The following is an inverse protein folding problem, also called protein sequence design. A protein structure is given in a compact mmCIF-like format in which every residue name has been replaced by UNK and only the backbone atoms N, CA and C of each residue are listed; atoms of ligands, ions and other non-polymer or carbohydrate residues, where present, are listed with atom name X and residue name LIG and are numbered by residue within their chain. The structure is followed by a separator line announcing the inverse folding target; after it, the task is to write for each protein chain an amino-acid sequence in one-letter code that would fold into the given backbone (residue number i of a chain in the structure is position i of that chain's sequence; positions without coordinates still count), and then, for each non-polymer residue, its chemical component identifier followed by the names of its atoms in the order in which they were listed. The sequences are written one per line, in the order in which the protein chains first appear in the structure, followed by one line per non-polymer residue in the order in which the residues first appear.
data_IF_292918451462
#
_entry.id   IF_292918451462
#
_cell.length_a   1.000
_cell.length_b   1.000
_cell.length_c   1.000
_cell.angle_alpha   90.00
_cell.angle_beta   90.00
_cell.angle_gamma   90.00
#
_symmetry.space_group_name_H-M   'P 1'
#
loop_
_entity.id
_entity.type
_entity.pdbx_description
1 polymer ?
#
# COMPACT_ATOMS: atom_id res chain seq x y z
N UNK A 1 -16.33 -11.77 -24.05
CA UNK A 1 -16.31 -11.19 -22.43
C UNK A 1 -14.65 -11.71 -22.13
N UNK A 2 -14.21 -13.15 -22.08
CA UNK A 2 -13.39 -13.31 -21.42
C UNK A 2 -11.68 -13.14 -21.83
N UNK A 3 -11.94 -13.25 -23.21
CA UNK A 3 -10.86 -12.44 -24.32
C UNK A 3 -10.26 -10.88 -23.96
N UNK A 4 -11.97 -9.90 -23.46
CA UNK A 4 -11.46 -8.72 -23.23
C UNK A 4 -11.22 -8.32 -22.12
N UNK A 5 -11.76 -9.57 -20.77
CA UNK A 5 -11.05 -8.92 -19.63
C UNK A 5 -9.79 -9.47 -19.58
N UNK A 6 -9.08 -10.51 -20.63
CA UNK A 6 -8.09 -10.97 -20.17
C UNK A 6 -6.95 -9.75 -20.83
N UNK A 7 -7.60 -8.84 -22.21
CA UNK A 7 -7.05 -8.04 -22.45
C UNK A 7 -6.66 -6.94 -21.60
N UNK A 8 -7.29 -6.10 -20.63
CA UNK A 8 -8.20 -5.21 -19.83
C UNK A 8 -6.95 -5.66 -18.38
N UNK A 9 -6.78 -6.76 -18.35
CA UNK A 9 -5.65 -6.95 -17.11
C UNK A 9 -4.35 -7.00 -17.50
N UNK A 10 -4.10 -7.36 -18.77
CA UNK A 10 -2.77 -7.20 -19.35
C UNK A 10 -2.18 -5.96 -19.31
N UNK A 11 -3.56 -5.02 -19.69
CA UNK A 11 -3.01 -3.68 -20.29
C UNK A 11 -3.24 -2.92 -18.80
N UNK A 12 -4.20 -3.38 -17.62
CA UNK A 12 -3.85 -3.01 -16.03
C UNK A 12 -2.30 -2.87 -15.38
N UNK A 13 -2.16 -4.09 -15.71
CA UNK A 13 -0.98 -4.66 -15.58
C UNK A 13 0.65 -3.98 -15.95
N UNK A 14 0.54 -4.09 -16.95
CA UNK A 14 1.63 -3.57 -17.87
C UNK A 14 1.67 -2.03 -17.92
N UNK A 15 0.73 -1.51 -18.67
CA UNK A 15 0.83 0.24 -19.22
C UNK A 15 1.15 1.09 -18.06
N UNK A 16 0.90 1.13 -16.98
CA UNK A 16 1.53 1.87 -16.22
C UNK A 16 3.16 2.20 -15.84
N UNK A 17 3.25 0.57 -16.38
CA UNK A 17 5.00 0.52 -16.39
C UNK A 17 6.17 0.89 -17.70
N UNK A 18 4.67 1.10 -18.52
CA UNK A 18 5.38 1.16 -19.97
C UNK A 18 4.84 2.64 -20.82
N UNK A 19 4.31 3.41 -19.92
CA UNK A 19 3.45 4.46 -20.83
C UNK A 19 3.43 5.57 -19.57
N UNK A 20 4.43 6.35 -19.56
CA UNK A 20 4.78 7.55 -18.84
C UNK A 20 3.77 8.41 -18.43
N UNK A 21 2.54 8.48 -19.69
CA UNK A 21 1.31 9.34 -19.59
C UNK A 21 0.17 8.61 -18.75
N UNK A 22 0.46 7.13 -18.82
CA UNK A 22 -0.69 6.22 -17.84
C UNK A 22 -0.22 6.27 -16.62
N UNK A 23 1.17 6.07 -16.32
CA UNK A 23 2.04 6.54 -14.86
C UNK A 23 1.32 7.94 -14.22
N UNK A 24 1.40 8.92 -15.06
CA UNK A 24 1.13 10.43 -14.41
C UNK A 24 -0.29 10.53 -14.48
N UNK A 25 -1.22 9.53 -15.24
CA UNK A 25 -2.74 9.39 -14.73
C UNK A 25 -3.27 8.60 -14.46
N UNK A 26 -2.60 7.73 -13.45
CA UNK A 26 -3.11 6.23 -12.79
C UNK A 26 -4.68 6.28 -12.89
N UNK A 27 -4.91 7.18 -12.12
CA UNK A 27 -6.14 7.00 -11.65
C UNK A 27 -7.58 7.30 -12.73
N UNK A 28 -6.97 8.43 -13.37
CA UNK A 28 -8.16 8.00 -14.67
C UNK A 28 -8.37 7.32 -15.69
N UNK A 29 -6.94 6.38 -15.42
CA UNK A 29 -6.48 5.32 -16.17
C UNK A 29 -7.28 3.71 -15.90
N UNK A 30 -7.42 3.89 -14.62
CA UNK A 30 -7.95 2.72 -13.57
C UNK A 30 -10.02 3.00 -13.84
N UNK A 31 -10.08 4.31 -13.91
CA UNK A 31 -11.84 4.44 -14.24
C UNK A 31 -11.75 3.92 -15.80
N UNK A 32 -11.29 4.65 -17.02
CA UNK A 32 -11.61 3.66 -17.67
C UNK A 32 -11.63 2.15 -18.26
N UNK A 33 -10.11 1.61 -17.57
CA UNK A 33 -10.01 0.49 -17.38
C UNK A 33 -11.33 -0.40 -16.45
N UNK A 34 -11.72 0.46 -15.59
CA UNK A 34 -12.75 -0.12 -15.17
C UNK A 34 -14.15 -0.19 -15.62
N UNK A 35 -14.41 0.74 -16.11
CA UNK A 35 -15.60 1.28 -17.16
C UNK A 35 -15.48 0.40 -18.05
N UNK A 36 -14.66 -0.11 -18.71
CA UNK A 36 -14.38 -0.85 -19.98
C UNK A 36 -14.93 -2.30 -19.61
N UNK A 37 -14.14 -2.80 -18.55
CA UNK A 37 -14.44 -3.99 -18.11
C UNK A 37 -15.99 -4.22 -17.40
N UNK A 38 -16.36 -2.85 -16.59
CA UNK A 38 -17.71 -3.37 -16.27
C UNK A 38 -18.49 -3.38 -17.64
N UNK A 39 -18.67 -2.68 -18.43
CA UNK A 39 -18.83 -3.12 -19.70
C UNK A 39 -18.88 -4.22 -20.81
N UNK A 40 -17.28 -4.89 -20.97
CA UNK A 40 -17.41 -5.89 -21.39
C UNK A 40 -17.84 -7.20 -20.67
N UNK A 41 -18.12 -7.33 -19.29
CA UNK A 41 -18.24 -8.60 -18.53
C UNK A 41 -20.06 -8.03 -18.68
N UNK A 42 -20.82 -7.14 -19.08
CA UNK A 42 -22.09 -6.70 -18.91
C UNK A 42 -22.89 -6.38 -17.33
N UNK A 43 -22.09 -6.21 -16.25
CA UNK A 43 -22.37 -6.21 -15.45
C UNK A 43 -22.50 -4.92 -14.79
N UNK A 44 -22.25 -3.63 -16.05
CA UNK A 44 -22.69 -2.36 -15.63
C UNK A 44 -24.38 -1.57 -15.56
N UNK A 45 -25.01 -2.22 -14.44
CA UNK A 45 -25.77 -1.40 -13.91
C UNK A 45 -26.12 -0.15 -13.22
N UNK A 46 -27.63 0.42 -13.09
CA UNK A 46 -27.90 1.43 -12.23
C UNK A 46 -26.76 1.71 -10.94
N UNK A 47 -27.26 0.69 -10.12
CA UNK A 47 -26.57 -0.12 -8.85
C UNK A 47 -25.15 -0.25 -8.56
N UNK A 48 -24.72 -0.63 -9.67
CA UNK A 48 -23.42 -0.57 -9.78
C UNK A 48 -22.28 0.51 -10.00
N UNK A 49 -23.22 1.28 -10.75
CA UNK A 49 -23.06 2.63 -11.08
C UNK A 49 -23.26 3.63 -9.78
N UNK A 50 -24.12 3.77 -8.98
CA UNK A 50 -24.20 4.26 -7.27
C UNK A 50 -23.30 4.04 -6.67
N UNK A 51 -23.13 2.28 -6.74
CA UNK A 51 -22.29 2.02 -5.89
C UNK A 51 -20.88 2.78 -6.32
N UNK A 52 -20.13 2.69 -7.08
CA UNK A 52 -19.22 3.23 -7.85
C UNK A 52 -19.12 4.82 -7.72
N UNK A 53 -19.76 5.23 -7.54
CA UNK A 53 -20.18 6.85 -7.15
C UNK A 53 -19.88 7.10 -5.44
N UNK A 54 -20.68 6.61 -4.59
CA UNK A 54 -20.67 6.45 -2.82
C UNK A 54 -19.24 5.65 -2.53
N UNK A 55 -18.62 4.60 -3.12
CA UNK A 55 -17.87 4.25 -2.46
C UNK A 55 -16.62 5.01 -2.14
N UNK A 56 -15.96 5.82 -3.05
CA UNK A 56 -15.05 7.44 -2.94
C UNK A 56 -15.25 7.79 -1.85
N UNK A 57 -17.24 8.24 -1.59
CA UNK A 57 -16.95 9.42 -0.48
C UNK A 57 -16.75 9.39 0.65
N UNK A 58 -16.14 8.45 1.20
CA UNK A 58 -15.26 8.12 2.70
C UNK A 58 -14.22 8.54 2.58
N UNK A 59 -13.41 7.82 2.07
CA UNK A 59 -12.37 7.44 1.80
C UNK A 59 -11.22 9.10 1.21
N UNK A 60 -12.37 9.68 0.07
CA UNK A 60 -12.10 11.18 0.12
C UNK A 60 -11.92 11.97 0.87
N UNK A 61 -13.24 11.95 1.80
CA UNK A 61 -13.07 12.72 2.92
C UNK A 61 -11.64 12.63 3.73
N UNK A 62 -11.61 11.09 4.31
CA UNK A 62 -10.48 11.06 5.27
C UNK A 62 -9.14 11.39 4.79
N UNK A 63 -8.86 11.12 3.36
CA UNK A 63 -7.64 11.66 2.65
C UNK A 63 -7.30 13.13 2.70
N UNK A 64 -8.73 13.90 2.79
CA UNK A 64 -8.72 15.31 2.65
C UNK A 64 -8.30 15.91 4.14
N UNK A 65 -8.78 15.24 5.00
CA UNK A 65 -9.00 15.85 6.10
C UNK A 65 -7.28 15.27 6.21
N UNK A 66 -6.87 14.65 6.29
CA UNK A 66 -5.46 13.69 6.98
C UNK A 66 -4.39 14.81 6.77
N UNK A 67 -5.03 15.20 5.03
CA UNK A 67 -3.90 16.37 4.08
C UNK A 67 -3.94 17.20 4.88
N UNK A 68 -4.81 18.30 4.82
CA UNK A 68 -5.34 19.18 5.91
C UNK A 68 -4.35 19.62 7.61
N UNK A 69 -4.87 18.22 8.21
CA UNK A 69 -4.44 18.10 9.65
C UNK A 69 -2.22 17.92 9.22
N UNK A 70 -2.22 17.11 8.58
CA UNK A 70 -0.48 17.26 8.32
C UNK A 70 0.11 18.68 7.89
N UNK A 71 -0.57 19.18 7.01
CA UNK A 71 -0.66 20.79 6.54
C UNK A 71 0.04 21.64 8.04
N UNK A 72 -1.27 21.51 8.73
CA UNK A 72 -1.40 22.38 9.95
C UNK A 72 -0.19 22.07 11.14
N UNK A 73 0.11 20.71 11.03
CA UNK A 73 0.82 20.09 12.08
C UNK A 73 2.53 20.00 11.58
N UNK A 74 3.17 19.93 10.29
CA UNK A 74 4.30 19.92 9.76
C UNK A 74 4.99 20.64 10.89
N UNK A 75 5.09 21.87 11.34
CA UNK A 75 6.27 22.40 11.64
C UNK A 75 6.04 21.55 13.46
N UNK A 76 5.12 21.40 14.27
CA UNK A 76 5.10 20.64 15.86
C UNK A 76 5.70 19.21 15.76
N UNK A 77 5.41 18.66 14.33
CA UNK A 77 6.01 17.39 14.08
C UNK A 77 7.10 17.23 13.92
N UNK A 78 7.86 18.50 13.35
CA UNK A 78 9.40 18.20 13.07
C UNK A 78 10.18 18.82 14.73
N UNK A 79 9.84 19.42 15.21
CA UNK A 79 10.31 19.81 16.40
C UNK A 79 10.01 18.63 17.51
N UNK A 80 8.61 18.00 17.35
CA UNK A 80 9.06 16.77 18.45
C UNK A 80 9.53 15.49 17.63
N UNK A 81 9.95 15.37 16.51
CA UNK A 81 11.23 14.36 16.38
C UNK A 81 12.57 14.88 16.69
N UNK A 82 12.40 16.19 16.13
CA UNK A 82 13.62 16.52 17.06
C UNK A 82 14.27 15.83 18.54
N UNK A 83 13.38 16.14 19.28
CA UNK A 83 13.63 16.59 21.12
C UNK A 83 12.97 15.17 20.94
N UNK A 84 12.23 14.17 20.28
CA UNK A 84 12.30 12.18 20.65
C UNK A 84 13.59 11.58 20.40
N UNK A 85 13.95 12.25 19.30
CA UNK A 85 15.58 11.65 19.10
C UNK A 85 16.97 12.05 19.59
N UNK A 86 16.48 12.64 20.43
CA UNK A 86 17.88 12.96 20.85
C UNK A 86 18.10 12.49 22.80
N UNK A 87 16.73 12.18 22.78
CA UNK A 87 16.07 11.83 24.53
C UNK A 87 16.32 9.67 24.61
N UNK A 88 16.77 9.63 23.50
CA UNK A 88 16.98 8.33 23.27
C UNK A 88 17.83 7.67 22.46
N UNK A 89 18.38 6.70 22.60
CA UNK A 89 19.28 5.81 21.51
C UNK A 89 19.25 5.78 20.03
N UNK A 90 19.59 6.50 18.67
CA UNK A 90 19.37 5.89 18.06
C UNK A 90 18.34 4.90 17.28
N UNK A 91 19.16 3.85 17.93
CA UNK A 91 18.44 2.20 17.17
C UNK A 91 16.98 2.68 17.70
N UNK A 92 16.87 2.80 19.40
CA UNK A 92 15.59 2.20 19.54
C UNK A 92 14.82 3.83 18.96
N UNK A 93 15.13 4.85 18.60
CA UNK A 93 14.05 5.90 17.67
C UNK A 93 13.63 5.27 16.51
N UNK A 94 14.86 4.59 15.81
CA UNK A 94 14.34 4.53 14.53
C UNK A 94 13.66 2.93 14.82
N UNK A 95 13.67 2.23 15.48
CA UNK A 95 12.76 1.12 16.24
C UNK A 95 11.16 1.65 15.76
N UNK A 96 11.23 2.41 17.02
CA UNK A 96 9.76 3.30 17.59
C UNK A 96 9.20 3.41 16.00
N UNK A 97 9.85 4.37 15.47
CA UNK A 97 9.60 5.37 14.15
C UNK A 97 9.01 3.94 13.27
N UNK A 98 9.80 2.97 13.03
CA UNK A 98 9.17 2.40 12.55
C UNK A 98 7.92 1.38 12.85
N UNK A 99 7.21 1.46 14.15
CA UNK A 99 6.24 0.12 14.68
C UNK A 99 5.29 1.43 14.71
N UNK A 100 5.45 2.87 14.86
CA UNK A 100 4.12 3.69 15.33
C UNK A 100 3.93 4.17 13.90
N UNK A 101 4.46 4.35 12.83
CA UNK A 101 4.20 4.72 11.57
C UNK A 101 3.44 3.49 11.15
N UNK A 102 4.17 2.12 11.22
CA UNK A 102 3.13 0.92 10.88
C UNK A 102 1.71 1.08 11.24
N UNK A 103 1.64 1.38 12.94
CA UNK A 103 0.68 1.06 13.55
C UNK A 103 -0.57 2.11 13.72
N UNK A 104 0.08 3.82 13.35
CA UNK A 104 -0.76 4.82 13.03
C UNK A 104 -1.20 4.94 11.43
N UNK A 105 -0.59 3.98 10.49
CA UNK A 105 -0.96 4.72 8.98
C UNK A 105 -2.19 3.56 8.37
N UNK A 106 -3.07 3.04 9.46
CA UNK A 106 -4.05 2.72 9.31
C UNK A 106 -5.05 3.63 9.48
N UNK A 107 -5.18 4.96 10.70
CA UNK A 107 -5.89 5.76 10.78
C UNK A 107 -5.34 7.32 10.02
N UNK A 108 -4.25 7.61 9.51
CA UNK A 108 -3.86 8.50 8.57
C UNK A 108 -3.48 8.23 7.46
N UNK A 109 -3.32 7.07 6.80
CA UNK A 109 -3.20 6.86 5.49
C UNK A 109 -1.59 6.41 5.69
N UNK A 110 -1.43 5.76 4.05
CA UNK A 110 -0.12 4.92 3.96
C UNK A 110 1.08 6.49 3.09
N UNK A 111 0.05 7.14 2.95
CA UNK A 111 0.41 8.77 2.01
C UNK A 111 0.90 9.47 3.54
N UNK A 112 0.56 9.44 3.99
CA UNK A 112 0.95 10.82 5.07
C UNK A 112 2.17 9.78 5.81
N UNK A 113 1.89 8.72 6.14
CA UNK A 113 3.10 7.88 6.89
C UNK A 113 3.96 8.01 6.27
N UNK A 114 4.02 8.02 4.97
CA UNK A 114 5.34 8.01 4.56
C UNK A 114 6.03 8.95 3.95
N UNK A 115 4.53 10.47 3.88
CA UNK A 115 5.65 12.25 4.17
C UNK A 115 6.17 11.91 6.01
N UNK A 116 5.39 11.56 6.87
CA UNK A 116 6.30 11.44 7.83
C UNK A 116 7.69 10.63 7.86
N UNK A 117 7.81 9.32 7.41
CA UNK A 117 8.81 8.43 7.11
C UNK A 117 10.29 9.71 6.65
N UNK A 118 9.89 10.33 5.61
CA UNK A 118 10.38 10.91 4.33
C UNK A 118 10.93 12.11 4.86
N UNK A 119 10.46 13.01 6.42
CA UNK A 119 10.40 14.11 6.94
C UNK A 119 11.63 13.68 8.13
N UNK A 120 10.98 12.48 8.76
CA UNK A 120 12.26 11.87 9.38
C UNK A 120 13.72 11.49 9.27
N UNK A 121 13.64 10.81 7.96
CA UNK A 121 14.79 10.42 7.26
C UNK A 121 15.86 11.84 6.86
N UNK A 122 15.27 12.49 6.31
CA UNK A 122 15.80 13.70 5.94
C UNK A 122 16.18 14.28 7.54
N UNK A 123 15.69 14.58 8.55
CA UNK A 123 15.95 15.29 9.74
C UNK A 123 17.22 14.39 10.21
N UNK A 124 17.30 13.45 10.20
CA UNK A 124 18.50 12.54 11.12
C UNK A 124 19.89 12.59 10.58
N UNK A 125 19.54 12.62 9.17
CA UNK A 125 21.20 12.26 8.27
C UNK A 125 21.86 11.41 8.79
N UNK A 126 21.23 10.34 8.14
CA UNK A 126 22.08 8.64 8.35
C UNK A 126 22.86 8.73 7.14
N UNK A 127 24.02 7.53 6.92
CA UNK A 127 24.48 7.03 5.96
C UNK A 127 23.54 6.47 4.92
N UNK A 128 23.84 6.61 3.27
CA UNK A 128 22.54 6.08 2.33
C UNK A 128 22.20 4.99 2.62
N UNK A 129 23.08 3.92 3.24
CA UNK A 129 22.67 2.43 3.29
C UNK A 129 21.93 2.04 4.55
N UNK A 130 21.90 3.13 5.76
CA UNK A 130 21.67 3.12 6.77
C UNK A 130 19.81 3.62 6.51
N UNK A 131 20.11 4.74 5.52
CA UNK A 131 18.52 5.63 5.26
C UNK A 131 18.12 4.48 4.47
N UNK A 132 18.52 3.89 3.21
CA UNK A 132 17.77 3.11 2.49
C UNK A 132 17.44 1.69 3.02
N UNK A 133 18.09 1.38 3.61
CA UNK A 133 17.08 -0.49 4.96
C UNK A 133 16.02 0.66 6.33
N UNK A 134 16.02 1.55 6.41
CA UNK A 134 15.03 2.11 7.88
C UNK A 134 13.92 2.49 6.34
N UNK A 135 13.78 2.96 5.45
CA UNK A 135 12.98 3.22 4.64
C UNK A 135 12.65 2.16 3.86
N UNK A 136 13.11 0.88 3.84
CA UNK A 136 12.32 0.06 3.40
C UNK A 136 11.30 -1.02 4.38
N UNK A 137 12.26 -0.85 5.44
CA UNK A 137 11.35 -1.92 6.53
C UNK A 137 10.75 -0.53 7.18
N UNK A 138 10.31 0.05 7.22
CA UNK A 138 9.51 1.20 7.69
C UNK A 138 8.21 1.61 6.41
N UNK A 139 8.71 1.32 5.36
CA UNK A 139 7.69 1.47 4.03
C UNK A 139 6.59 -0.31 4.16
N UNK A 140 7.24 -1.43 4.48
CA UNK A 140 7.08 -2.79 4.84
C UNK A 140 5.90 -2.81 5.99
N UNK A 141 6.65 -2.37 7.01
CA UNK A 141 5.39 -1.75 8.26
C UNK A 141 4.49 -1.01 8.21
N UNK A 142 4.52 0.27 7.63
CA UNK A 142 3.35 1.21 6.28
C UNK A 142 2.47 0.63 5.58
N UNK A 143 2.62 -0.17 5.15
CA UNK A 143 2.10 -1.48 4.15
C UNK A 143 0.78 -2.35 4.39
N UNK A 144 1.71 -2.81 5.84
CA UNK A 144 0.48 -3.79 6.28
C UNK A 144 0.10 -2.92 7.38
N UNK A 145 0.29 -2.38 7.88
CA UNK A 145 -0.57 -1.57 8.61
C UNK A 145 -1.70 -0.47 8.22
N UNK A 146 -1.52 0.31 7.24
CA UNK A 146 -2.55 0.88 6.26
C UNK A 146 -3.41 -0.36 5.77
N UNK A 147 -3.14 -1.42 5.53
CA UNK A 147 -4.36 -2.35 5.11
C UNK A 147 -5.55 -2.38 6.37
N UNK A 148 -5.11 -2.37 7.48
CA UNK A 148 -6.28 -2.84 8.64
C UNK A 148 -7.77 -1.97 8.50
N UNK A 149 -7.44 -1.15 8.11
CA UNK A 149 -8.84 -0.28 7.72
C UNK A 149 -9.24 0.69 6.84
N UNK A 150 -9.82 0.43 6.50
CA UNK A 150 -10.12 1.03 4.36
C UNK A 150 -9.77 2.67 4.30
N UNK A 151 -9.52 3.41 5.24
CA UNK A 151 -8.79 4.10 4.95
C UNK A 151 -7.34 4.72 5.03
N UNK A 152 -6.40 3.38 5.37
CA UNK A 152 -5.56 3.46 5.44
C UNK A 152 -4.68 3.67 4.03
N UNK A 153 -5.13 2.46 3.04
CA UNK A 153 -4.90 2.27 1.69
C UNK A 153 -5.81 1.57 0.20
N UNK A 154 -5.54 2.26 -0.39
CA UNK A 154 -6.47 1.92 -1.26
C UNK A 154 -6.92 -0.35 -1.48
N UNK A 155 -5.68 -0.77 -1.52
CA UNK A 155 -5.75 -1.93 -1.27
C UNK A 155 -6.69 -2.30 -0.58
N UNK A 156 -7.18 -2.02 1.22
CA UNK A 156 -7.83 -2.37 2.35
C UNK A 156 -9.24 -2.01 1.79
N UNK A 157 -9.08 -0.27 1.29
CA UNK A 157 -10.62 0.18 0.45
C UNK A 157 -11.47 -0.72 -0.30
N UNK A 158 -10.54 -1.44 -1.37
CA UNK A 158 -11.51 -2.39 -2.21
C UNK A 158 -11.69 -3.71 -1.82
N UNK A 159 -10.76 -3.99 -1.04
CA UNK A 159 -11.12 -5.08 -0.28
C UNK A 159 -12.36 -5.74 0.70
N UNK A 160 -12.63 -4.44 1.66
CA UNK A 160 -14.03 -3.97 1.68
C UNK A 160 -14.85 -3.85 0.99
N UNK A 161 -14.94 -3.30 0.32
CA UNK A 161 -16.00 -2.52 -0.68
C UNK A 161 -16.45 -4.12 -1.68
N UNK A 162 -15.49 -4.75 -2.28
CA UNK A 162 -15.90 -5.56 -2.75
C UNK A 162 -15.79 -7.05 -2.01
N UNK A 163 -15.69 -6.77 -0.42
CA UNK A 163 -16.37 -8.27 0.44
C UNK A 163 -17.55 -7.81 1.19
N UNK A 164 -18.07 -6.72 0.60
CA UNK A 164 -19.32 -5.84 1.20
C UNK A 164 -19.38 -5.91 2.51
N UNK A 165 -17.88 -5.54 3.20
CA UNK A 165 -18.00 -5.78 5.15
C UNK A 165 -17.98 -4.67 5.67
N UNK A 166 -17.77 -4.84 7.07
CA UNK A 166 -17.85 -4.03 7.96
C UNK A 166 -16.18 -3.28 8.00
N UNK A 167 -16.29 -1.85 8.48
CA UNK A 167 -15.20 -1.20 8.39
C UNK A 167 -13.95 -1.64 9.21
N UNK A 168 -13.99 -2.48 10.18
CA UNK A 168 -13.04 -3.06 10.88
C UNK A 168 -12.88 -4.88 10.88
N UNK A 169 -13.51 -5.18 9.60
CA UNK A 169 -13.33 -6.53 9.29
C UNK A 169 -11.49 -7.22 8.77
N UNK A 170 -10.95 -6.67 8.40
CA UNK A 170 -9.46 -6.79 7.69
C UNK A 170 -9.40 -6.57 8.93
N UNK A 171 -8.84 -5.73 9.65
CA UNK A 171 -8.67 -5.72 11.44
C UNK A 171 -8.83 -6.59 12.41
N UNK A 172 -10.17 -7.69 11.93
CA UNK A 172 -10.45 -8.89 12.76
C UNK A 172 -9.47 -9.67 12.07
N UNK A 173 -9.76 -10.39 10.75
CA UNK A 173 -9.11 -11.20 9.71
C UNK A 173 -7.55 -11.34 9.63
N UNK A 174 -6.61 -10.01 9.44
CA UNK A 174 -5.63 -10.03 9.15
C UNK A 174 -4.74 -8.97 10.66
N UNK A 175 -5.82 -9.02 11.34
CA UNK A 175 -4.93 -7.90 12.37
C UNK A 175 -3.20 -8.61 13.25
N UNK A 176 -4.12 -9.24 13.86
CA UNK A 176 -2.87 -10.38 14.47
C UNK A 176 -1.57 -10.34 13.96
N UNK A 177 -1.68 -10.89 12.53
CA UNK A 177 -0.58 -11.29 12.19
C UNK A 177 -0.26 -9.88 11.66
N UNK A 178 -0.61 -8.75 11.24
CA UNK A 178 -0.13 -7.34 10.48
C UNK A 178 0.85 -6.93 11.99
N UNK A 179 0.31 -6.70 13.17
CA UNK A 179 0.87 -6.57 14.23
C UNK A 179 2.19 -6.81 14.65
N UNK A 180 1.96 -8.42 14.30
CA UNK A 180 3.12 -9.21 14.62
C UNK A 180 4.31 -8.75 13.79
N UNK A 181 3.99 -9.02 12.69
CA UNK A 181 4.82 -8.12 10.99
C UNK A 181 5.70 -7.07 11.78
N UNK A 182 4.45 -5.85 12.25
CA UNK A 182 4.95 -4.20 12.36
C UNK A 182 5.99 -4.76 13.51
N UNK A 183 5.80 -5.24 14.79
CA UNK A 183 6.43 -5.46 16.15
C UNK A 183 7.95 -5.92 15.45
N UNK A 184 7.89 -7.40 14.44
CA UNK A 184 9.32 -7.74 14.12
C UNK A 184 9.82 -6.98 13.02
N UNK A 185 9.21 -6.16 12.07
CA UNK A 185 9.68 -4.83 11.49
C UNK A 185 10.89 -4.04 12.22
N UNK A 186 10.13 -3.74 13.34
CA UNK A 186 10.61 -2.33 14.53
C UNK A 186 12.05 -3.38 15.20
N UNK A 187 11.44 -4.47 15.47
CA UNK A 187 13.00 -5.31 16.16
C UNK A 187 14.19 -5.28 15.32
N UNK A 188 13.81 -5.71 13.51
CA UNK A 188 14.93 -6.18 12.50
C UNK A 188 15.28 -4.38 12.18
N UNK A 189 15.01 -3.00 12.17
CA UNK A 189 15.29 -2.32 12.71
C UNK A 189 16.33 -1.66 13.15
N UNK A 190 16.08 -2.30 14.69
CA UNK A 190 17.06 -2.20 16.04
C UNK A 190 18.18 -3.00 15.30
N UNK A 191 18.12 -4.22 15.44
CA UNK A 191 18.97 -5.42 14.85
C UNK A 191 20.28 -4.64 13.32
N UNK A 192 19.61 -4.66 12.84
CA UNK A 192 20.09 -4.74 11.41
C UNK A 192 20.76 -3.23 11.13
N UNK A 193 20.11 -2.06 11.04
CA UNK A 193 20.74 -0.49 11.18
C UNK A 193 21.36 -0.31 12.03
N UNK A 194 23.05 -0.20 11.66
CA UNK A 194 24.10 -0.06 12.94
C UNK A 194 24.32 1.91 12.11
N UNK A 195 23.08 2.45 12.67
CA UNK A 195 23.59 3.97 12.13
C UNK A 195 25.08 4.29 12.40
N UNK A 196 25.83 5.10 10.98
CA UNK A 196 26.71 5.83 11.43
C UNK A 196 26.05 7.38 10.68
N UNK A 197 26.65 8.32 11.23
CA UNK A 197 26.06 10.04 10.63
C UNK A 197 27.05 10.29 9.73
N UNK A 198 26.16 10.46 8.71
CA UNK A 198 26.63 10.43 7.27
C UNK A 198 26.87 12.02 6.87
N UNK A 199 27.83 12.83 6.53
CA UNK A 199 27.95 14.16 5.97
C UNK A 199 27.00 14.53 4.64
N UNK A 200 26.54 12.86 3.62
CA UNK A 200 25.94 13.21 2.85
C UNK A 200 24.52 12.25 2.56
N UNK A 201 23.97 12.68 3.84
CA UNK A 201 22.72 12.27 3.86
C UNK A 201 21.79 12.42 2.65
N UNK A 202 20.59 11.90 2.50
CA UNK A 202 19.15 11.86 1.89
C UNK A 202 18.66 13.42 1.62
N UNK A 203 18.60 14.15 0.55
CA UNK A 203 18.07 15.92 0.69
C UNK A 203 16.71 15.44 0.44
N UNK A 204 15.52 15.04 1.16
CA UNK A 204 14.63 15.52 0.71
C UNK A 204 13.82 16.80 1.03
N UNK A 205 13.30 17.28 -0.22
CA UNK A 205 12.35 18.58 0.11
C UNK A 205 11.35 18.75 0.95
N UNK A 206 11.30 19.26 1.75
CA UNK A 206 10.45 19.88 3.18
C UNK A 206 9.72 21.00 2.95
N UNK A 207 8.92 21.00 1.48
CA UNK A 207 8.07 21.48 0.71
C UNK A 207 6.35 21.64 1.44
N UNK A 208 5.90 23.08 2.09
CA UNK A 208 3.99 22.50 2.33
C UNK A 208 3.85 22.25 1.36
N UNK A 209 2.61 20.89 1.47
CA UNK A 209 2.57 20.67 0.14
C UNK A 209 1.11 22.17 0.26
N UNK A 210 0.45 22.86 -0.72
CA UNK A 210 -0.27 23.84 -1.22
C UNK A 210 -1.98 23.25 -0.93
N UNK A 211 -2.68 23.44 -0.85
CA UNK A 211 -4.17 23.25 -0.58
C UNK A 211 -4.82 23.14 -1.78
N UNK A 212 -4.48 23.51 -2.77
CA UNK A 212 -4.70 23.62 -3.92
C UNK A 212 -4.53 21.65 -4.43
N UNK A 213 -2.88 21.59 -4.21
CA UNK A 213 -2.26 19.89 -4.22
C UNK A 213 -3.47 19.06 -3.35
N UNK A 214 -3.21 18.91 -2.30
CA UNK A 214 -4.53 18.55 -1.22
C UNK A 214 -5.63 18.05 -1.99
N UNK A 215 -6.48 19.07 -2.33
CA UNK A 215 -7.67 19.20 -2.98
C UNK A 215 -7.48 18.27 -4.33
N UNK A 216 -6.81 18.40 -5.23
CA UNK A 216 -6.36 17.50 -6.58
C UNK A 216 -6.15 16.32 -6.17
N UNK A 217 -5.25 16.56 -5.42
CA UNK A 217 -4.66 14.88 -4.90
C UNK A 217 -6.40 13.89 -4.52
N UNK A 218 -7.21 14.29 -3.45
CA UNK A 218 -8.60 13.94 -2.94
C UNK A 218 -9.06 13.66 -4.01
N UNK A 219 -9.56 14.47 -5.00
CA UNK A 219 -9.94 14.15 -5.96
C UNK A 219 -9.51 13.07 -7.23
N UNK A 220 -7.95 12.85 -7.08
CA UNK A 220 -7.56 11.55 -8.09
C UNK A 220 -7.80 10.12 -7.08
N UNK A 221 -8.05 10.32 -5.87
CA UNK A 221 -8.02 9.47 -4.80
C UNK A 221 -10.08 8.83 -5.09
N UNK A 222 -10.38 9.70 -5.22
CA UNK A 222 -11.92 9.79 -5.71
C UNK A 222 -12.52 9.14 -7.37
N UNK A 223 -11.70 9.21 -8.30
CA UNK A 223 -11.81 8.66 -9.57
C UNK A 223 -11.22 6.94 -9.34
N UNK A 224 -10.04 7.29 -8.48
CA UNK A 224 -9.06 5.96 -8.12
C UNK A 224 -10.21 4.99 -7.68
N UNK A 225 -10.58 5.30 -6.96
CA UNK A 225 -11.55 4.29 -6.05
C UNK A 225 -12.38 3.94 -7.19
N UNK A 226 -13.17 4.77 -6.97
CA UNK A 226 -14.37 4.60 -8.34
C UNK A 226 -14.00 3.94 -9.41
N UNK A 227 -13.01 4.10 -10.32
CA UNK A 227 -12.75 3.26 -11.07
C UNK A 227 -12.33 1.64 -10.95
N UNK A 228 -11.59 1.18 -9.85
CA UNK A 228 -11.44 -0.03 -8.94
C UNK A 228 -12.63 -0.71 -8.24
N UNK A 229 -13.90 0.25 -8.10
CA UNK A 229 -14.87 -0.56 -7.81
C UNK A 229 -15.48 -0.96 -9.45
N UNK A 230 -15.91 -0.17 -9.98
CA UNK A 230 -16.07 -0.69 -11.68
C UNK A 230 -15.21 -1.64 -12.00
N UNK A 231 -13.59 -1.73 -11.90
CA UNK A 231 -12.68 -2.74 -12.26
C UNK A 231 -12.88 -4.04 -11.46
N UNK A 232 -13.36 -4.00 -10.30
CA UNK A 232 -13.14 -5.27 -10.03
C UNK A 232 -14.69 -5.81 -9.69
N UNK A 233 -15.79 -5.05 -9.80
CA UNK A 233 -17.40 -5.80 -10.52
C UNK A 233 -17.09 -6.26 -11.76
N UNK A 234 -16.49 -5.71 -12.76
CA UNK A 234 -15.76 -5.93 -14.30
C UNK A 234 -14.90 -7.27 -14.02
N UNK A 235 -14.27 -7.64 -13.35
CA UNK A 235 -13.44 -8.92 -13.17
C UNK A 235 -14.04 -10.20 -12.54
N UNK A 236 -15.32 -9.82 -11.97
CA UNK A 236 -15.90 -10.84 -11.73
C UNK A 236 -16.29 -12.64 -12.17
N UNK A 237 -16.61 -12.49 -12.99
CA UNK A 237 -16.67 -13.45 -13.98
C UNK A 237 -15.16 -14.16 -14.65
N UNK A 238 -14.29 -13.54 -14.46
CA UNK A 238 -12.67 -13.75 -14.86
C UNK A 238 -12.70 -14.83 -13.28
N UNK A 239 -12.60 -13.94 -11.84
CA UNK A 239 -11.96 -14.48 -11.14
C UNK A 239 -12.95 -15.67 -10.70
N UNK A 240 -14.36 -15.87 -11.07
CA UNK A 240 -14.84 -17.18 -10.72
C UNK A 240 -14.92 -18.35 -11.55
N UNK A 241 -14.15 -17.84 -12.79
CA UNK A 241 -13.54 -19.25 -14.04
C UNK A 241 -12.96 -19.47 -13.52
N UNK A 242 -11.68 -18.57 -12.69
CA UNK A 242 -9.82 -19.35 -13.10
C UNK A 242 -9.68 -19.08 -11.47
N UNK A 243 -10.01 -18.04 -10.97
CA UNK A 243 -9.40 -17.96 -9.44
C UNK A 243 -9.96 -19.03 -8.05
N UNK A 244 -11.14 -18.86 -8.38
CA UNK A 244 -12.12 -19.66 -6.97
C UNK A 244 -11.91 -21.21 -6.92
N UNK A 245 -11.47 -21.67 -7.80
CA UNK A 245 -10.83 -23.21 -7.63
C UNK A 245 -9.38 -23.47 -7.32
N UNK A 246 -8.69 -22.70 -6.93
CA UNK A 246 -7.56 -22.32 -6.47
C UNK A 246 -6.92 -22.27 -5.38
N UNK A 247 -6.14 -22.93 -5.31
CA UNK A 247 -5.53 -23.48 -3.45
C UNK A 247 -5.12 -21.95 -3.10
N UNK A 248 -5.62 -21.90 -1.66
CA UNK A 248 -5.00 -20.29 -1.41
C UNK A 248 -3.42 -20.39 -0.96
N UNK A 249 -2.91 -21.76 -1.28
CA UNK A 249 -1.34 -21.39 -1.05
C UNK A 249 -0.40 -20.96 -2.05
N UNK A 250 -1.16 -21.51 -3.32
CA UNK A 250 -0.71 -21.05 -4.64
C UNK A 250 -1.09 -19.37 -4.85
N UNK A 251 -2.47 -19.23 -4.51
CA UNK A 251 -2.96 -17.74 -5.06
C UNK A 251 -1.61 -17.04 -3.66
N UNK A 252 -1.20 -17.13 -2.96
CA UNK A 252 -0.19 -16.64 -1.96
C UNK A 252 0.81 -16.52 -2.64
N UNK A 253 1.54 -17.89 -3.34
CA UNK A 253 2.70 -17.65 -4.09
C UNK A 253 2.81 -16.34 -5.31
N UNK A 254 1.43 -16.66 -5.94
CA UNK A 254 1.18 -15.69 -7.65
C UNK A 254 0.98 -14.67 -7.48
N UNK A 255 0.90 -13.94 -6.05
CA UNK A 255 0.80 -12.64 -5.65
C UNK A 255 2.13 -12.16 -5.12
N UNK A 256 3.32 -12.99 -5.48
CA UNK A 256 4.42 -12.15 -5.74
C UNK A 256 4.21 -11.29 -6.65
N UNK A 257 3.45 -11.02 -7.59
CA UNK A 257 3.60 -10.12 -9.02
C UNK A 257 3.16 -9.14 -8.63
N UNK A 258 2.20 -8.80 -7.01
CA UNK A 258 2.46 -7.61 -6.55
C UNK A 258 3.75 -7.13 -5.82
N UNK A 259 5.26 -7.48 -6.29
CA UNK A 259 5.57 -6.95 -6.22
C UNK A 259 6.22 -5.84 -7.15
N UNK A 260 5.72 -6.35 -8.27
CA UNK A 260 5.97 -5.38 -9.68
C UNK A 260 4.62 -4.53 -9.81
N UNK A 261 3.68 -4.94 -9.46
CA UNK A 261 2.04 -4.78 -9.75
C UNK A 261 1.23 -4.03 -8.40
N UNK A 262 0.98 -2.91 -9.16
CA UNK A 262 -0.40 -2.05 -8.04
C UNK A 262 -0.72 -3.07 -7.04
N UNK A 263 -0.58 -3.36 -5.71
CA UNK A 263 -1.33 -4.09 -4.65
C UNK A 263 -2.80 -4.09 -4.94
N UNK A 264 -3.47 -2.98 -4.90
CA UNK A 264 -4.90 -2.40 -4.85
C UNK A 264 -5.89 -2.83 -6.08
N UNK A 265 -4.64 -2.71 -7.19
CA UNK A 265 -4.61 -2.78 -8.92
C UNK A 265 -5.40 -4.90 -8.73
N UNK A 266 -4.81 -5.51 -8.61
CA UNK A 266 -4.23 -7.02 -7.84
C UNK A 266 -5.56 -7.85 -7.14
N UNK A 267 -5.92 -7.12 -6.19
CA UNK A 267 -6.77 -6.88 -4.91
C UNK A 267 -8.00 -6.39 -5.32
N UNK A 268 -8.40 -5.85 -6.36
CA UNK A 268 -9.20 -5.56 -7.37
C UNK A 268 -10.14 -7.05 -8.05
N UNK A 269 -8.90 -7.40 -8.77
CA UNK A 269 -9.13 -8.10 -9.74
C UNK A 269 -8.72 -9.71 -9.60
N UNK A 270 -8.58 -9.74 -7.97
CA UNK A 270 -8.34 -11.53 -7.40
C UNK A 270 -9.31 -11.76 -6.50
N UNK A 271 -10.12 -10.50 -5.52
CA UNK A 271 -11.01 -10.90 -4.12
C UNK A 271 -11.94 -11.18 -4.79
N UNK A 272 -13.38 -11.93 -4.38
CA UNK A 272 -14.70 -12.15 -4.34
C UNK A 272 -15.01 -12.47 -2.91
N UNK A 273 -16.22 -12.30 -2.93
CA UNK A 273 -17.32 -12.49 -2.04
C UNK A 273 -17.47 -13.92 -2.30
N UNK A 274 -16.87 -14.52 -3.03
CA UNK A 274 -17.43 -16.00 -3.00
C UNK A 274 -16.37 -16.79 -2.72
N UNK A 275 -15.31 -15.89 -2.08
CA UNK A 275 -13.66 -16.87 -1.35
C UNK A 275 -14.20 -17.05 0.11
N UNK A 276 -13.58 -18.08 0.33
CA UNK A 276 -13.28 -18.55 1.94
C UNK A 276 -12.49 -17.54 2.83
N UNK A 277 -13.05 -17.07 4.04
CA UNK A 277 -11.52 -16.53 4.90
C UNK A 277 -10.13 -16.61 4.73
N UNK A 278 -10.08 -18.11 4.84
CA UNK A 278 -8.56 -18.60 4.26
C UNK A 278 -7.69 -18.32 3.37
N UNK A 279 -9.16 -18.32 2.33
CA UNK A 279 -7.99 -17.57 0.64
C UNK A 279 -8.12 -16.20 0.83
N UNK A 280 -8.83 -15.33 1.33
CA UNK A 280 -9.21 -14.07 1.40
C UNK A 280 -7.61 -13.76 2.24
N UNK A 281 -7.43 -14.00 3.13
CA UNK A 281 -6.35 -13.90 3.91
C UNK A 281 -5.49 -14.16 3.61
N UNK A 282 -4.69 -15.16 2.59
CA UNK A 282 -4.19 -15.70 2.08
C UNK A 282 -3.64 -14.62 0.79
N UNK A 283 -4.69 -14.10 0.01
CA UNK A 283 -4.27 -13.30 -0.48
C UNK A 283 -3.79 -11.66 -0.72
N UNK A 284 -4.65 -11.23 1.10
CA UNK A 284 -4.02 -9.92 1.20
C UNK A 284 -2.79 -10.13 1.53
N UNK A 285 -2.19 -11.05 2.99
CA UNK A 285 -0.89 -11.63 2.87
C UNK A 285 0.12 -11.26 1.96
N UNK A 286 -0.41 -12.14 0.87
CA UNK A 286 0.61 -12.26 -0.45
C UNK A 286 0.67 -10.79 -0.80
N UNK A 287 -0.09 -10.09 -1.46
CA UNK A 287 0.03 -9.17 -1.25
C UNK A 287 0.52 -7.59 -0.99
N UNK A 288 0.12 -8.03 0.40
CA UNK A 288 0.81 -6.92 0.76
C UNK A 288 2.40 -6.85 1.31
N UNK A 289 2.92 -8.22 1.55
CA UNK A 289 4.26 -8.64 1.89
C UNK A 289 5.19 -8.66 0.44
N UNK A 290 4.39 -8.99 -0.38
CA UNK A 290 4.98 -9.15 -2.20
C UNK A 290 4.83 -7.25 -2.45
N UNK A 291 3.74 -6.27 -2.03
CA UNK A 291 4.09 -5.25 -2.42
C UNK A 291 5.12 -4.34 -1.74
N UNK A 292 5.14 -4.63 -0.65
CA UNK A 292 6.96 -3.86 0.17
C UNK A 292 8.18 -4.29 -0.58
N UNK A 293 8.45 -5.06 -1.92
CA UNK A 293 9.71 -5.80 -2.09
C UNK A 293 10.13 -4.97 -3.21
N UNK A 294 9.53 -3.84 -4.17
CA UNK A 294 10.07 -3.25 -5.62
C UNK A 294 9.38 -2.20 -4.77
N UNK A 295 9.86 -1.14 -5.11
CA UNK A 295 8.73 0.72 -5.17
C UNK A 295 7.56 0.68 -5.90
N UNK A 296 7.26 0.03 -7.06
CA UNK A 296 6.12 0.34 -7.76
C UNK A 296 4.61 -1.05 -6.76
N UNK A 297 5.28 -1.52 -5.91
CA UNK A 297 4.25 -2.40 -5.24
C UNK A 297 3.52 -2.06 -4.30
N UNK A 298 3.73 -1.40 -3.76
CA UNK A 298 2.74 -0.07 -2.67
C UNK A 298 3.33 1.83 -2.93
N UNK A 299 2.01 2.25 -2.31
CA UNK A 299 1.77 3.37 -2.39
C UNK A 299 3.14 4.10 -1.28
N UNK A 300 3.64 3.89 -0.49
CA UNK A 300 4.61 4.35 0.53
C UNK A 300 5.95 4.20 0.14
N UNK A 301 5.92 3.07 -0.65
CA UNK A 301 7.66 2.69 -1.35
C UNK A 301 7.68 4.20 -2.43
N UNK A 302 6.88 4.26 -3.29
CA UNK A 302 6.84 5.15 -4.40
C UNK A 302 6.67 6.65 -3.58
N UNK A 303 6.02 6.99 -2.70
CA UNK A 303 6.45 8.09 -2.40
C UNK A 303 7.72 8.18 -1.57
N UNK A 304 8.18 7.24 -0.47
CA UNK A 304 9.31 7.35 -0.07
C UNK A 304 10.46 7.13 -0.99
N UNK A 305 10.54 6.57 -1.89
CA UNK A 305 12.07 6.29 -3.06
C UNK A 305 12.09 7.72 -4.01
N UNK A 306 10.81 8.25 -4.26
CA UNK A 306 10.40 9.85 -5.10
C UNK A 306 11.14 10.35 -4.41
N UNK A 307 10.42 11.20 -3.02
CA UNK A 307 11.30 11.66 -2.22
C UNK A 307 12.47 11.62 -2.30
N UNK A 308 13.30 10.53 -1.65
CA UNK A 308 14.46 10.63 -1.29
C UNK A 308 15.36 9.70 -2.13
N UNK A 309 14.86 10.10 -3.67
CA UNK A 309 16.06 9.76 -4.66
C UNK A 309 16.13 8.56 -4.61
N UNK A 310 15.98 7.35 -3.61
CA UNK A 310 16.24 5.80 -4.05
C UNK A 310 16.02 5.55 -5.12
N UNK A 311 16.70 4.72 -5.64
CA UNK A 311 16.73 4.13 -7.20
C UNK A 311 15.83 2.42 -6.73
N UNK A 312 15.47 2.08 -7.61
CA UNK A 312 15.06 0.50 -7.68
C UNK A 312 16.04 0.22 -7.81
N UNK A 313 17.19 -0.63 -7.75
CA UNK A 313 18.30 -1.48 -7.42
C UNK A 313 18.57 -1.32 -6.00
N UNK A 314 18.89 0.14 -5.42
CA UNK A 314 19.12 0.11 -4.01
C UNK A 314 18.56 -0.68 -3.37
N UNK A 315 16.73 -0.03 -3.69
CA UNK A 315 15.20 -0.68 -2.60
C UNK A 315 15.38 -2.59 -3.34
N UNK A 316 15.72 -2.70 -4.67
CA UNK A 316 15.38 -4.28 -4.08
C UNK A 316 16.42 -4.74 -3.54
N UNK A 317 17.82 -4.47 -3.50
CA UNK A 317 18.61 -4.99 -3.04
C UNK A 317 18.73 -5.49 -1.89
N UNK A 318 17.15 -4.96 -0.82
CA UNK A 318 17.17 -5.39 0.46
C UNK A 318 15.97 -5.36 0.61
N UNK A 319 14.65 -4.72 -0.53
CA UNK A 319 13.61 -4.99 -0.13
C UNK A 319 12.99 -6.12 -0.60
N UNK A 320 13.47 -7.37 -1.56
CA UNK A 320 13.17 -8.60 -2.18
C UNK A 320 13.72 -9.59 -1.33
N UNK A 321 14.82 -9.70 -0.52
CA UNK A 321 15.28 -10.82 0.43
C UNK A 321 14.53 -10.34 1.64
N UNK A 322 14.16 -9.24 2.15
CA UNK A 322 13.48 -8.93 3.21
C UNK A 322 11.78 -9.68 2.84
N UNK A 323 10.92 -9.28 1.74
CA UNK A 323 9.86 -9.65 1.53
C UNK A 323 9.91 -11.37 1.26
N UNK A 324 11.09 -11.60 0.40
CA UNK A 324 10.97 -13.29 0.15
C UNK A 324 11.31 -14.07 1.53
N UNK A 325 11.62 -13.64 2.75
CA UNK A 325 12.06 -14.70 3.95
C UNK A 325 10.94 -13.95 4.71
N UNK A 326 9.89 -13.00 4.94
CA UNK A 326 8.98 -12.73 5.54
C UNK A 326 7.30 -13.63 4.44
N UNK A 327 7.69 -13.71 3.35
CA UNK A 327 6.60 -14.71 2.44
C UNK A 327 6.93 -16.08 3.30
N UNK A 328 7.70 -16.31 3.08
CA UNK A 328 8.12 -18.10 3.46
C UNK A 328 7.91 -18.12 4.84
N UNK A 329 8.28 -17.43 5.82
CA UNK A 329 7.59 -17.16 7.21
C UNK A 329 6.12 -16.99 7.22
N UNK A 330 5.31 -16.26 6.70
CA UNK A 330 4.32 -16.81 6.35
C UNK A 330 3.45 -17.77 6.05
N UNK A 331 4.31 -17.95 4.67
CA UNK A 331 3.49 -19.38 4.41
C UNK A 331 3.43 -20.62 5.22
N UNK A 332 4.75 -20.62 6.06
CA UNK A 332 4.39 -21.36 7.45
C UNK A 332 3.53 -21.16 8.46
N UNK A 333 3.29 -20.01 8.86
CA UNK A 333 2.24 -19.80 9.95
C UNK A 333 0.88 -20.42 9.11
N UNK A 334 0.54 -19.77 7.72
CA UNK A 334 -0.45 -20.12 7.11
C UNK A 334 -0.73 -21.75 6.72
N UNK A 335 -0.14 -22.44 6.50
CA UNK A 335 0.07 -24.21 6.49
C UNK A 335 0.16 -24.65 7.89
N UNK A 336 0.25 -24.10 9.20
CA UNK A 336 0.31 -24.55 10.38
C UNK A 336 -1.10 -24.28 10.84
N UNK A 337 -1.73 -23.01 10.82
CA UNK A 337 -2.72 -22.07 11.87
C UNK A 337 -3.92 -22.08 10.53
N UNK A 338 -3.88 -21.86 9.14
CA UNK A 338 -4.56 -21.77 8.23
C UNK A 338 -5.54 -22.67 7.80
#
# INVERSE_FOLDING_TARGET
MILGLTIILILVLFLPFTVKKVEHNLEAFLFIMGLAAAAISQVLDGALFIKALEDPIHITFAVLIAGLVFRWCQSPIEKGILGLSNMMPLRLFLALVTVILGLISSVITAIIAAIVLVVIVSVIRLDRKSEVRLVVLACFSIGLGAALTPIGEPLSTIAISKLNEEFFYLFKLIGVDVIVAILIFGMLTAVIIKPQKGVKGLNGSLEKESYKEIFIRALKIYLFVMGLTLLGAGFEPFIEKYLLGLNPLILYWINMISAILDNATLAAAEISPSMDEPTIKAILLGLMISGGMLIPGNIPNIISAGKLNITSKEWAQFGVPVGLITMVAYFFVILVIG
#
